data_IF_239914886200
#
_entry.id   IF_239914886200
#
_cell.length_a   1.000
_cell.length_b   1.000
_cell.length_c   1.000
_cell.angle_alpha   90.00
_cell.angle_beta   90.00
_cell.angle_gamma   90.00
#
_symmetry.space_group_name_H-M   'P 1'
#
loop_
_entity.id
_entity.type
_entity.pdbx_description
1 polymer ?
#
# COMPACT_ATOMS: atom_id res chain seq x y z
N UNK A 1 4.75 28.19 -16.44
CA UNK A 1 3.72 28.94 -17.18
C UNK A 1 2.91 27.22 -17.87
N UNK A 2 1.71 27.98 -17.49
CA UNK A 2 0.75 27.15 -18.22
C UNK A 2 0.28 27.33 -19.88
N UNK A 3 0.95 27.07 -20.97
CA UNK A 3 0.80 27.53 -22.23
C UNK A 3 -0.58 26.44 -22.67
N UNK A 4 -1.76 27.75 -22.20
CA UNK A 4 -3.01 27.27 -22.75
C UNK A 4 -2.86 27.53 -24.64
N UNK A 5 -4.01 27.01 -25.01
CA UNK A 5 -4.32 27.12 -26.71
C UNK A 5 -5.52 27.68 -26.60
N UNK A 6 -6.00 28.32 -27.21
CA UNK A 6 -6.81 29.23 -27.93
C UNK A 6 -7.06 29.87 -29.00
N UNK A 7 -7.81 29.02 -29.69
CA UNK A 7 -8.25 29.92 -31.33
C UNK A 7 -8.29 31.09 -31.18
N UNK A 8 -7.95 32.10 -31.97
CA UNK A 8 -7.80 32.63 -32.55
C UNK A 8 -9.44 33.67 -33.29
N UNK A 9 -10.03 34.67 -33.68
CA UNK A 9 -10.82 35.01 -34.04
C UNK A 9 -10.59 34.37 -35.63
N UNK A 10 -9.53 33.90 -36.41
CA UNK A 10 -9.52 33.58 -38.06
C UNK A 10 -9.78 32.21 -37.29
N UNK A 11 -9.42 31.44 -36.60
CA UNK A 11 -8.90 30.09 -36.44
C UNK A 11 -10.33 29.44 -35.94
N UNK A 12 -11.26 30.45 -35.21
CA UNK A 12 -13.21 29.50 -35.26
C UNK A 12 -13.12 29.84 -36.47
N UNK A 13 -13.26 30.96 -37.36
CA UNK A 13 -13.02 31.25 -38.30
C UNK A 13 -13.71 30.03 -39.46
N UNK A 14 -12.22 29.46 -39.33
CA UNK A 14 -12.02 28.22 -40.43
C UNK A 14 -12.35 27.16 -39.52
N UNK A 15 -12.41 26.90 -38.23
CA UNK A 15 -13.18 25.71 -37.80
C UNK A 15 -14.60 25.30 -38.35
N UNK A 16 -15.09 26.75 -38.74
CA UNK A 16 -16.34 26.95 -38.56
C UNK A 16 -16.77 26.72 -40.62
N UNK A 17 -15.89 26.70 -40.46
CA UNK A 17 -15.75 26.89 -42.68
C UNK A 17 -15.78 25.29 -43.38
N UNK A 18 -14.86 24.22 -42.06
CA UNK A 18 -14.06 23.01 -43.03
C UNK A 18 -15.61 22.38 -42.70
N UNK A 19 -15.53 21.09 -43.79
CA UNK A 19 -16.50 20.21 -44.09
C UNK A 19 -16.69 19.33 -42.87
N UNK A 20 -17.84 19.69 -42.07
CA UNK A 20 -18.36 18.96 -40.79
C UNK A 20 -18.66 17.04 -41.31
N UNK A 21 -17.92 16.31 -41.09
CA UNK A 21 -18.16 14.86 -41.19
C UNK A 21 -19.49 15.27 -40.62
N UNK A 22 -20.26 13.58 -40.93
CA UNK A 22 -21.90 13.47 -41.07
C UNK A 22 -21.99 12.53 -39.34
N UNK A 23 -20.59 12.59 -38.60
CA UNK A 23 -20.93 12.04 -37.34
C UNK A 23 -20.79 12.92 -36.38
N UNK A 24 -20.31 13.66 -36.76
CA UNK A 24 -19.96 15.63 -36.11
C UNK A 24 -21.29 15.89 -36.18
N UNK A 25 -22.42 15.63 -37.22
CA UNK A 25 -23.52 16.48 -37.17
C UNK A 25 -24.07 17.05 -35.31
N UNK A 26 -24.24 16.63 -35.10
CA UNK A 26 -25.08 16.86 -33.94
C UNK A 26 -24.18 18.00 -32.49
N UNK A 27 -22.17 17.57 -32.90
CA UNK A 27 -21.87 18.51 -32.14
C UNK A 27 -21.65 20.03 -32.55
N UNK A 28 -21.98 20.55 -30.98
CA UNK A 28 -21.79 21.93 -30.96
C UNK A 28 -20.49 23.12 -31.72
N UNK A 29 -20.40 23.94 -31.77
CA UNK A 29 -19.31 24.76 -32.32
C UNK A 29 -18.62 25.03 -30.92
N UNK A 30 -18.79 25.03 -30.21
CA UNK A 30 -18.06 25.08 -29.17
C UNK A 30 -17.56 24.03 -28.12
N UNK A 31 -17.83 22.81 -29.02
CA UNK A 31 -17.01 21.61 -28.81
C UNK A 31 -15.77 21.16 -29.22
N UNK A 32 -16.48 21.40 -30.48
CA UNK A 32 -15.68 21.60 -31.77
C UNK A 32 -14.31 22.53 -31.77
N UNK A 33 -14.35 23.75 -30.84
CA UNK A 33 -13.42 24.73 -30.71
C UNK A 33 -12.09 23.96 -29.75
N UNK A 34 -12.83 23.64 -28.81
CA UNK A 34 -12.47 22.54 -27.48
C UNK A 34 -11.47 21.31 -28.25
N UNK A 35 -12.01 20.69 -29.46
CA UNK A 35 -11.41 19.45 -29.51
C UNK A 35 -10.32 19.73 -30.34
N UNK A 36 -10.38 21.16 -31.60
CA UNK A 36 -9.53 21.40 -32.35
C UNK A 36 -8.13 22.15 -31.71
N UNK A 37 -8.68 23.16 -30.32
CA UNK A 37 -7.66 23.48 -29.31
C UNK A 37 -6.37 22.26 -28.64
N UNK A 38 -7.32 21.09 -28.26
CA UNK A 38 -6.67 20.15 -27.33
C UNK A 38 -6.16 19.35 -28.80
N UNK A 39 -6.32 19.56 -30.23
CA UNK A 39 -5.77 18.63 -31.12
C UNK A 39 -4.17 19.39 -31.26
N UNK A 40 -4.72 20.30 -31.25
CA UNK A 40 -3.38 21.53 -31.27
C UNK A 40 -2.41 21.22 -30.24
N UNK A 41 -2.81 21.56 -29.28
CA UNK A 41 -1.67 21.47 -27.98
C UNK A 41 -1.44 19.98 -28.15
N UNK A 42 -2.04 18.77 -28.12
CA UNK A 42 -1.90 17.60 -28.36
C UNK A 42 -0.56 17.27 -29.47
N UNK A 43 -0.31 17.94 -30.72
CA UNK A 43 0.57 18.17 -31.83
C UNK A 43 1.32 19.07 -31.38
N UNK A 44 1.54 19.70 -30.42
CA UNK A 44 2.77 21.18 -30.28
C UNK A 44 3.47 20.46 -28.76
N UNK A 45 2.78 19.59 -28.08
CA UNK A 45 3.25 19.60 -26.29
C UNK A 45 3.79 17.96 -26.90
N UNK A 46 2.80 17.16 -27.18
CA UNK A 46 3.01 15.72 -26.99
C UNK A 46 4.02 14.64 -28.04
N UNK A 47 5.21 14.75 -27.99
CA UNK A 47 5.25 13.88 -29.15
C UNK A 47 6.15 12.68 -28.61
N UNK A 48 6.20 11.64 -29.56
CA UNK A 48 6.29 10.56 -29.51
C UNK A 48 8.17 9.83 -29.22
N UNK A 49 8.35 8.87 -28.34
CA UNK A 49 9.57 9.03 -27.89
C UNK A 49 10.32 9.72 -27.21
N UNK A 50 9.44 10.58 -26.63
CA UNK A 50 9.39 11.99 -25.66
C UNK A 50 8.85 11.91 -24.25
N UNK A 51 7.27 12.03 -24.89
CA UNK A 51 6.67 12.07 -23.40
C UNK A 51 5.49 10.43 -23.19
N UNK A 52 5.57 10.03 -24.31
CA UNK A 52 5.05 8.36 -24.20
C UNK A 52 5.48 7.75 -25.28
N UNK A 53 5.26 6.53 -25.86
CA UNK A 53 5.77 5.30 -26.51
C UNK A 53 4.43 4.21 -27.25
N UNK A 54 4.38 3.98 -27.93
CA UNK A 54 3.33 3.41 -28.67
C UNK A 54 3.68 1.60 -27.99
N UNK A 55 2.78 1.21 -27.18
CA UNK A 55 3.29 -0.49 -26.55
C UNK A 55 2.03 -1.15 -26.98
N UNK A 56 2.18 -2.49 -27.77
CA UNK A 56 0.88 -3.55 -27.91
C UNK A 56 -0.40 -2.25 -28.43
N UNK A 57 -0.02 -1.54 -29.38
CA UNK A 57 -1.19 -0.62 -29.77
C UNK A 57 -2.01 0.46 -28.31
N UNK A 58 -1.37 0.53 -27.32
CA UNK A 58 -1.65 1.64 -26.40
C UNK A 58 -0.99 2.68 -26.40
N UNK A 59 -1.08 3.79 -25.59
CA UNK A 59 -0.66 4.84 -25.15
C UNK A 59 0.07 4.26 -24.04
N UNK A 60 1.37 4.68 -23.52
CA UNK A 60 1.95 4.49 -22.37
C UNK A 60 2.74 5.66 -22.24
N UNK A 61 2.40 6.53 -21.19
CA UNK A 61 2.88 7.60 -20.66
C UNK A 61 4.80 7.40 -20.09
N UNK A 62 5.53 8.29 -20.48
CA UNK A 62 6.81 8.25 -20.06
C UNK A 62 7.30 9.60 -19.34
N UNK A 63 8.09 9.15 -18.29
CA UNK A 63 8.23 10.45 -17.42
C UNK A 63 9.79 11.03 -17.44
N UNK A 64 9.87 12.18 -18.09
CA UNK A 64 10.61 13.13 -18.57
C UNK A 64 11.46 12.94 -18.10
N UNK A 65 11.46 12.90 -16.57
CA UNK A 65 13.02 12.97 -15.60
C UNK A 65 13.41 11.79 -15.42
N UNK A 66 13.19 10.36 -15.53
CA UNK A 66 13.67 9.22 -15.54
C UNK A 66 13.18 8.27 -16.80
N UNK A 67 12.81 8.41 -18.29
CA UNK A 67 12.86 7.85 -18.66
C UNK A 67 11.72 6.64 -18.39
N UNK A 68 10.91 6.28 -17.06
CA UNK A 68 10.80 5.20 -17.10
C UNK A 68 8.87 5.28 -17.55
N UNK A 69 8.30 4.04 -17.82
CA UNK A 69 7.42 4.20 -18.94
C UNK A 69 6.38 3.85 -17.28
N UNK A 70 4.88 4.33 -17.39
CA UNK A 70 3.88 4.39 -16.38
C UNK A 70 2.53 3.50 -17.06
N UNK A 71 2.65 2.76 -16.79
CA UNK A 71 1.36 1.87 -17.26
C UNK A 71 0.63 2.03 -16.56
N UNK A 72 -0.74 2.07 -17.39
CA UNK A 72 -2.26 2.10 -16.61
C UNK A 72 -2.19 3.85 -16.39
N UNK A 73 -1.37 4.46 -16.72
CA UNK A 73 -1.61 6.40 -16.57
C UNK A 73 -2.44 6.70 -17.91
N UNK A 74 -3.27 7.56 -17.53
CA UNK A 74 -3.69 7.98 -18.83
C UNK A 74 -3.68 9.69 -18.34
N UNK A 75 -3.35 10.62 -19.63
CA UNK A 75 -3.83 12.16 -18.75
C UNK A 75 -5.20 12.69 -19.03
N UNK A 76 -5.75 13.25 -18.39
CA UNK A 76 -6.62 13.74 -18.04
C UNK A 76 -7.57 15.17 -19.09
N UNK A 77 -8.63 15.15 -19.13
CA UNK A 77 -9.70 16.11 -19.88
C UNK A 77 -9.40 16.22 -21.74
N UNK A 78 -9.00 14.49 -21.74
CA UNK A 78 -9.29 13.80 -23.44
C UNK A 78 -7.75 14.27 -23.66
N UNK A 79 -6.97 14.74 -23.61
CA UNK A 79 -5.72 14.61 -23.62
C UNK A 79 -5.17 13.64 -24.27
N UNK A 80 -5.48 12.12 -23.12
CA UNK A 80 -4.80 11.28 -23.59
C UNK A 80 -5.62 10.40 -24.91
N UNK A 81 -7.02 10.46 -24.96
CA UNK A 81 -7.72 10.63 -26.11
C UNK A 81 -7.09 10.85 -27.58
N UNK A 82 -6.84 12.35 -27.74
CA UNK A 82 -6.42 13.01 -28.62
C UNK A 82 -4.83 12.24 -28.81
N UNK A 83 -4.36 12.14 -27.96
CA UNK A 83 -3.15 11.38 -28.58
C UNK A 83 -3.14 10.10 -29.17
N UNK A 84 -4.04 9.35 -28.38
CA UNK A 84 -4.41 8.04 -29.13
C UNK A 84 -4.39 8.48 -30.64
N UNK A 85 -5.75 9.18 -30.98
CA UNK A 85 -6.54 9.83 -32.40
C UNK A 85 -4.85 10.15 -32.96
N UNK A 86 -4.52 11.23 -32.23
CA UNK A 86 -3.15 11.27 -33.57
C UNK A 86 -2.05 10.39 -33.69
N UNK A 87 -2.07 9.45 -33.26
CA UNK A 87 -1.01 7.95 -33.38
C UNK A 87 -1.81 7.22 -33.85
N UNK A 88 -3.42 7.12 -34.65
CA UNK A 88 -3.84 6.37 -34.76
C UNK A 88 -4.63 4.92 -34.49
N UNK A 89 -4.11 4.79 -32.96
CA UNK A 89 -4.67 4.04 -32.28
C UNK A 89 -6.53 4.15 -31.45
N UNK A 90 -6.77 2.70 -31.35
CA UNK A 90 -8.17 2.42 -30.97
C UNK A 90 -8.61 3.55 -29.68
N UNK A 91 -9.05 4.56 -29.98
CA UNK A 91 -9.50 5.51 -28.76
C UNK A 91 -10.42 4.77 -27.57
N UNK A 92 -9.72 4.88 -26.66
CA UNK A 92 -10.23 4.36 -24.83
C UNK A 92 -11.21 5.85 -24.44
N UNK A 93 -12.59 4.95 -24.25
CA UNK A 93 -13.75 5.72 -23.83
C UNK A 93 -13.18 6.30 -22.23
N UNK A 94 -13.70 7.46 -22.00
CA UNK A 94 -13.41 8.27 -21.02
C UNK A 94 -13.41 7.76 -20.06
N UNK A 95 -12.75 7.00 -18.81
CA UNK A 95 -13.42 6.69 -17.68
C UNK A 95 -13.42 7.41 -16.59
N UNK A 96 -14.77 8.53 -16.58
CA UNK A 96 -14.66 9.57 -15.52
C UNK A 96 -15.08 8.83 -14.35
N UNK A 97 -14.60 9.71 -13.37
CA UNK A 97 -15.17 9.43 -11.95
C UNK A 97 -16.72 9.74 -11.78
N UNK A 98 -17.81 8.97 -12.03
CA UNK A 98 -18.97 9.95 -12.00
C UNK A 98 -19.32 10.60 -10.37
N UNK A 99 -18.87 9.68 -9.27
CA UNK A 99 -19.00 9.74 -8.26
C UNK A 99 -17.98 9.73 -7.07
N UNK A 100 -17.47 10.36 -6.20
CA UNK A 100 -16.29 10.26 -4.99
C UNK A 100 -16.48 10.36 -3.84
N UNK A 101 -16.32 9.47 -3.10
CA UNK A 101 -16.27 9.33 -1.19
C UNK A 101 -15.34 9.38 -0.78
N UNK A 102 -14.89 10.00 0.28
CA UNK A 102 -13.47 9.24 1.34
C UNK A 102 -14.28 7.82 2.46
N UNK A 103 -13.83 7.10 2.64
CA UNK A 103 -13.85 6.27 3.43
C UNK A 103 -14.46 7.06 4.76
N UNK A 104 -13.70 8.28 5.56
CA UNK A 104 -14.37 8.78 6.82
C UNK A 104 -14.76 9.44 6.25
N UNK A 105 -15.41 10.06 5.44
CA UNK A 105 -17.00 11.02 5.07
C UNK A 105 -18.14 9.87 5.41
N UNK A 106 -18.14 8.60 3.99
CA UNK A 106 -18.86 7.40 4.34
C UNK A 106 -18.86 7.38 5.29
N UNK A 107 -18.59 6.71 6.61
CA UNK A 107 -18.75 6.03 7.77
C UNK A 107 -19.50 6.98 8.90
N UNK A 108 -19.23 8.36 8.83
CA UNK A 108 -19.66 9.44 9.31
C UNK A 108 -20.74 9.69 9.08
N UNK A 109 -21.39 9.26 7.88
CA UNK A 109 -23.36 9.51 7.72
C UNK A 109 -23.60 8.54 8.31
N UNK A 110 -23.67 7.53 8.65
CA UNK A 110 -24.31 6.79 9.81
C UNK A 110 -24.77 7.50 11.57
N UNK A 111 -26.30 7.47 11.62
CA UNK A 111 -26.18 7.54 12.94
C UNK A 111 -25.80 6.89 13.94
N UNK A 112 -25.40 6.01 13.87
CA UNK A 112 -24.60 4.97 14.57
C UNK A 112 -23.44 4.09 13.99
N UNK A 113 -22.89 4.28 14.96
CA UNK A 113 -21.35 4.22 14.19
C UNK A 113 -20.15 3.73 15.40
N UNK A 114 -20.23 2.49 15.27
CA UNK A 114 -19.05 1.49 16.22
C UNK A 114 -17.85 0.51 15.42
N UNK A 115 -17.37 -0.23 16.14
CA UNK A 115 -15.83 -0.88 15.22
C UNK A 115 -15.43 -1.71 16.35
N UNK A 116 -14.61 -2.88 15.98
CA UNK A 116 -14.25 -3.88 16.84
C UNK A 116 -12.62 -3.91 15.99
N UNK A 117 -11.59 -3.82 16.91
CA UNK A 117 -10.30 -4.64 16.67
C UNK A 117 -9.69 -4.45 17.86
N UNK A 118 -8.37 -5.65 17.45
CA UNK A 118 -7.46 -5.54 18.90
C UNK A 118 -5.99 -4.95 18.75
N UNK A 119 -6.37 -4.06 18.11
CA UNK A 119 -5.32 -3.02 18.04
C UNK A 119 -5.08 -1.48 18.30
N UNK A 120 -6.50 -0.93 18.43
CA UNK A 120 -7.34 0.57 18.37
C UNK A 120 -6.44 1.15 19.16
N UNK A 121 -6.06 0.69 20.40
CA UNK A 121 -5.37 1.83 21.04
C UNK A 121 -4.89 2.59 20.78
N UNK A 122 -3.48 2.47 20.28
CA UNK A 122 -2.51 3.33 19.93
C UNK A 122 -2.86 4.42 18.43
N UNK A 123 -4.18 4.06 17.68
CA UNK A 123 -5.17 5.04 17.09
C UNK A 123 -6.43 5.53 17.63
N UNK A 124 -6.79 5.40 19.10
CA UNK A 124 -7.62 6.15 19.66
C UNK A 124 -7.69 7.59 19.29
N UNK A 125 -6.89 8.70 19.47
CA UNK A 125 -6.73 10.01 18.76
C UNK A 125 -7.47 10.10 17.77
N UNK A 126 -7.34 9.33 16.99
CA UNK A 126 -7.47 9.44 15.20
C UNK A 126 -8.88 8.95 15.09
N UNK A 127 -9.32 8.08 15.77
CA UNK A 127 -10.77 7.19 16.04
C UNK A 127 -11.50 8.42 16.88
N UNK A 128 -10.91 8.76 18.03
CA UNK A 128 -11.60 10.48 18.49
C UNK A 128 -11.82 11.47 17.39
N UNK A 129 -11.05 11.92 17.10
CA UNK A 129 -10.70 12.99 16.13
C UNK A 129 -11.63 12.76 15.06
N UNK A 130 -11.35 12.12 14.09
CA UNK A 130 -12.34 11.83 12.75
C UNK A 130 -13.42 11.23 13.03
N UNK A 131 -13.56 10.38 13.37
CA UNK A 131 -14.94 9.77 14.00
C UNK A 131 -15.73 9.61 15.56
N UNK A 132 -15.14 10.67 16.16
CA UNK A 132 -16.26 10.49 17.35
C UNK A 132 -16.06 9.82 18.24
N UNK A 133 -15.72 8.53 17.97
CA UNK A 133 -15.12 7.52 18.45
C UNK A 133 -14.50 7.25 19.56
N UNK A 134 -15.08 6.88 21.23
CA UNK A 134 -13.96 6.65 22.25
C UNK A 134 -13.41 5.12 21.83
N UNK A 135 -12.05 4.62 21.89
CA UNK A 135 -12.01 3.17 21.92
C UNK A 135 -11.90 2.84 23.68
N UNK A 136 -12.07 1.91 24.05
CA UNK A 136 -12.27 1.17 25.07
C UNK A 136 -11.25 -0.22 25.02
N UNK A 137 -10.49 -0.36 25.83
CA UNK A 137 -10.14 -1.51 25.89
C UNK A 137 -10.32 -2.58 26.53
N UNK A 138 -11.08 -3.64 25.85
CA UNK A 138 -11.56 -5.10 26.47
C UNK A 138 -10.79 -6.23 26.74
N UNK A 139 -10.45 -5.96 28.55
CA UNK A 139 -10.28 -7.25 28.82
C UNK A 139 -10.34 -8.03 27.82
N UNK A 140 -8.97 -9.43 28.18
CA UNK A 140 -9.07 -10.56 27.58
C UNK A 140 -9.82 -11.68 28.67
N UNK A 141 -10.54 -12.95 27.66
CA UNK A 141 -11.03 -14.12 28.01
C UNK A 141 -9.44 -14.25 29.26
N UNK A 142 -8.52 -14.80 29.08
CA UNK A 142 -7.60 -15.37 29.23
C UNK A 142 -6.29 -14.35 29.46
N UNK A 143 -5.60 -14.83 30.92
CA UNK A 143 -4.32 -14.11 30.95
C UNK A 143 -3.37 -14.37 29.56
N UNK A 144 -2.76 -13.38 28.71
CA UNK A 144 -1.96 -13.70 27.84
C UNK A 144 -0.67 -14.36 28.07
N UNK A 145 -0.07 -14.83 27.45
CA UNK A 145 1.08 -16.18 27.65
C UNK A 145 2.09 -15.51 26.73
N UNK A 146 2.49 -15.09 26.06
CA UNK A 146 3.07 -14.79 24.78
C UNK A 146 4.18 -14.00 25.62
N UNK A 147 5.33 -14.75 24.54
CA UNK A 147 6.73 -14.45 24.99
C UNK A 147 7.42 -13.48 23.87
N UNK A 148 8.10 -12.31 24.00
CA UNK A 148 8.81 -11.78 23.06
C UNK A 148 10.38 -12.09 22.99
N UNK A 149 10.73 -12.87 22.22
CA UNK A 149 11.85 -12.92 22.11
C UNK A 149 13.08 -11.82 21.78
N UNK A 150 14.56 -11.56 22.00
CA UNK A 150 15.23 -10.67 21.51
C UNK A 150 14.98 -10.70 20.36
N UNK A 151 14.90 -8.94 19.46
CA UNK A 151 15.29 -8.83 18.30
C UNK A 151 16.18 -8.67 17.97
N UNK A 152 16.46 -9.19 16.87
CA UNK A 152 17.72 -9.30 15.96
C UNK A 152 18.00 -8.36 15.02
N UNK A 153 19.03 -7.33 15.24
CA UNK A 153 19.25 -6.71 14.46
C UNK A 153 20.91 -7.00 13.22
N UNK A 154 20.89 -6.92 11.86
CA UNK A 154 22.33 -7.25 11.35
C UNK A 154 22.42 -5.80 10.11
N UNK A 155 23.87 -6.23 10.01
CA UNK A 155 24.14 -4.86 8.96
C UNK A 155 23.64 -5.38 7.70
N UNK A 156 23.33 -5.99 7.22
CA UNK A 156 22.88 -6.58 5.77
C UNK A 156 21.71 -7.45 5.96
N UNK A 157 21.29 -6.58 4.76
CA UNK A 157 20.04 -7.66 4.63
C UNK A 157 20.45 -9.41 3.87
N UNK A 158 21.10 -10.07 3.85
CA UNK A 158 21.68 -10.68 3.48
C UNK A 158 21.91 -11.76 4.73
N UNK A 159 22.48 -11.30 5.76
CA UNK A 159 22.55 -11.89 7.31
C UNK A 159 21.30 -11.76 7.74
N UNK A 160 20.33 -10.87 7.35
CA UNK A 160 19.05 -11.04 8.25
C UNK A 160 17.93 -11.96 7.55
N UNK A 161 18.36 -12.28 6.33
CA UNK A 161 17.41 -13.64 5.76
C UNK A 161 18.07 -14.69 6.11
N UNK A 162 19.47 -15.12 6.07
CA UNK A 162 20.05 -16.21 6.67
C UNK A 162 20.07 -16.56 8.37
N UNK A 163 20.05 -16.19 9.37
CA UNK A 163 19.37 -15.73 10.34
C UNK A 163 17.95 -16.18 10.75
N UNK A 164 16.91 -15.75 9.74
CA UNK A 164 16.02 -15.94 9.67
C UNK A 164 15.60 -17.29 9.36
N UNK A 165 15.88 -17.49 8.45
CA UNK A 165 16.21 -19.92 7.80
C UNK A 165 16.42 -20.31 8.86
N UNK A 166 17.57 -19.87 9.66
CA UNK A 166 18.19 -20.93 10.46
C UNK A 166 17.63 -20.77 11.56
N UNK A 167 16.81 -19.56 12.55
CA UNK A 167 15.61 -20.06 13.26
C UNK A 167 14.23 -20.98 12.43
N UNK A 168 13.75 -20.58 11.70
CA UNK A 168 13.05 -21.33 10.70
C UNK A 168 13.17 -22.88 10.46
N UNK A 169 14.83 -23.21 10.53
CA UNK A 169 15.17 -24.43 10.61
C UNK A 169 14.91 -25.26 11.80
N UNK A 170 15.87 -24.56 13.08
CA UNK A 170 15.96 -25.07 14.16
C UNK A 170 14.10 -25.36 14.59
N UNK A 171 13.42 -24.34 14.45
CA UNK A 171 12.05 -24.51 14.96
C UNK A 171 11.11 -25.71 14.56
N UNK A 172 11.30 -25.89 13.13
CA UNK A 172 11.17 -27.13 12.27
C UNK A 172 11.54 -28.37 12.84
N UNK A 173 12.63 -28.35 13.26
CA UNK A 173 13.43 -29.66 13.74
C UNK A 173 12.63 -29.86 15.22
N UNK A 174 12.39 -28.95 15.62
CA UNK A 174 11.66 -29.22 17.06
C UNK A 174 10.15 -29.75 16.30
N UNK A 175 9.81 -29.39 15.63
CA UNK A 175 8.15 -29.53 14.93
C UNK A 175 7.15 -28.39 15.65
N UNK A 176 8.08 -27.02 15.93
CA UNK A 176 6.98 -25.88 16.12
C UNK A 176 6.73 -25.05 15.29
N UNK A 177 5.36 -25.21 15.20
CA UNK A 177 5.11 -24.02 14.25
C UNK A 177 5.57 -22.48 13.81
N UNK A 178 5.59 -22.25 12.54
CA UNK A 178 5.95 -20.79 12.41
C UNK A 178 5.42 -20.05 11.36
N UNK A 179 4.71 -18.96 11.61
CA UNK A 179 4.18 -17.87 10.89
C UNK A 179 5.00 -16.83 10.65
N UNK A 180 5.92 -16.94 9.53
CA UNK A 180 6.53 -15.32 8.84
C UNK A 180 5.67 -14.32 8.32
N UNK A 181 5.48 -13.11 8.67
CA UNK A 181 5.02 -12.07 8.10
C UNK A 181 6.20 -11.21 7.53
N UNK A 182 5.88 -10.56 6.21
CA UNK A 182 6.78 -9.78 5.31
C UNK A 182 6.37 -8.88 4.53
N UNK A 183 6.72 -7.89 4.73
CA UNK A 183 5.74 -6.35 4.41
C UNK A 183 5.31 -6.86 2.57
N UNK A 184 6.23 -7.25 2.14
CA UNK A 184 5.92 -7.26 -0.14
C UNK A 184 6.10 -8.68 -0.28
N UNK A 185 5.39 -8.88 -1.86
CA UNK A 185 5.74 -10.20 -2.41
C UNK A 185 6.76 -10.51 -2.82
N UNK A 186 7.80 -9.58 -3.22
CA UNK A 186 9.29 -9.73 -3.47
C UNK A 186 10.05 -10.32 -2.19
N UNK A 187 9.70 -9.88 -0.78
CA UNK A 187 10.31 -10.05 0.41
C UNK A 187 10.01 -11.77 0.74
N UNK A 188 8.53 -11.92 0.65
CA UNK A 188 7.77 -13.22 0.34
C UNK A 188 8.21 -14.17 -0.55
N UNK A 189 8.99 -14.11 -1.48
CA UNK A 189 8.99 -14.97 -2.69
C UNK A 189 10.36 -15.17 -2.63
N UNK A 190 11.34 -14.25 -2.04
CA UNK A 190 12.67 -14.28 -1.63
C UNK A 190 13.17 -15.54 -0.37
N UNK A 191 11.69 -15.32 0.37
CA UNK A 191 12.30 -16.09 1.54
C UNK A 191 11.56 -17.42 0.95
N UNK A 192 10.58 -17.46 0.19
CA UNK A 192 10.36 -18.75 0.03
C UNK A 192 11.52 -19.38 -0.79
N UNK A 193 11.85 -19.07 -2.11
CA UNK A 193 12.98 -19.79 -2.41
C UNK A 193 14.28 -20.26 -1.04
N UNK A 194 14.83 -19.51 -0.37
CA UNK A 194 15.84 -19.55 0.90
C UNK A 194 15.65 -21.09 1.43
N UNK A 195 13.82 -20.61 1.97
CA UNK A 195 13.13 -22.11 2.69
C UNK A 195 13.73 -23.42 1.88
N UNK A 196 13.15 -23.23 0.40
CA UNK A 196 13.15 -24.31 -0.07
C UNK A 196 14.82 -24.97 -0.28
N UNK A 197 15.21 -24.15 -0.71
CA UNK A 197 16.48 -24.68 -0.54
C UNK A 197 17.29 -24.88 0.52
N UNK A 198 16.83 -24.39 1.66
CA UNK A 198 17.18 -25.20 3.17
C UNK A 198 16.45 -26.51 3.52
N UNK A 199 15.18 -26.76 2.88
CA UNK A 199 14.99 -28.12 2.52
C UNK A 199 13.27 -27.99 3.29
N UNK A 200 13.11 -26.92 3.77
CA UNK A 200 11.90 -26.68 4.71
C UNK A 200 10.58 -26.89 3.83
N UNK A 201 9.41 -27.61 3.87
CA UNK A 201 8.08 -27.03 3.43
C UNK A 201 7.21 -25.88 3.95
N UNK A 202 6.81 -25.73 2.78
CA UNK A 202 6.11 -24.14 3.27
C UNK A 202 5.04 -23.78 2.11
N UNK A 203 4.13 -22.38 2.73
CA UNK A 203 3.24 -22.22 2.21
C UNK A 203 3.29 -20.71 2.15
N UNK A 204 2.88 -20.16 1.23
CA UNK A 204 3.44 -18.39 1.16
C UNK A 204 1.56 -18.08 -0.06
N UNK A 205 1.66 -17.17 1.09
CA UNK A 205 -0.12 -16.43 1.09
C UNK A 205 0.40 -14.50 0.97
N UNK A 206 -0.14 -14.30 -0.20
CA UNK A 206 -0.26 -12.79 -1.22
C UNK A 206 -1.11 -11.93 -1.34
N UNK A 207 -2.70 -12.39 -0.77
CA UNK A 207 -3.97 -11.56 -0.05
C UNK A 207 -4.65 -12.06 -1.49
N UNK A 208 -4.35 -13.10 -2.40
CA UNK A 208 -4.93 -13.43 -3.65
C UNK A 208 -5.89 -14.27 -3.94
N UNK A 209 -6.60 -15.16 -2.95
CA UNK A 209 -7.28 -15.76 -3.03
C UNK A 209 -7.82 -16.12 -1.31
N UNK A 210 -8.62 -15.07 -1.16
CA UNK A 210 -9.51 -14.86 0.49
C UNK A 210 -9.60 -15.97 0.80
N UNK A 211 -10.49 -16.97 0.16
CA UNK A 211 -11.54 -18.40 0.82
C UNK A 211 -10.25 -19.63 0.54
N UNK A 212 -9.21 -19.61 -0.35
CA UNK A 212 -8.23 -20.72 -0.07
C UNK A 212 -7.15 -20.31 0.86
N UNK A 213 -6.71 -19.13 1.16
CA UNK A 213 -6.31 -19.07 1.91
C UNK A 213 -6.41 -18.67 3.41
N UNK A 214 -7.75 -18.78 3.62
CA UNK A 214 -8.24 -18.70 4.74
C UNK A 214 -8.14 -20.08 5.58
N UNK A 215 -8.06 -21.22 4.78
CA UNK A 215 -8.52 -22.97 4.82
C UNK A 215 -6.59 -23.24 4.99
N UNK A 216 -5.82 -22.49 4.43
CA UNK A 216 -4.10 -22.84 4.57
C UNK A 216 -4.09 -22.14 5.89
N UNK A 217 -4.62 -20.75 6.28
CA UNK A 217 -4.36 -20.48 8.08
C UNK A 217 -4.27 -21.05 8.97
N UNK A 218 -5.76 -21.69 8.63
CA UNK A 218 -6.49 -22.45 9.98
C UNK A 218 -5.77 -23.69 10.44
N UNK A 219 -4.80 -23.94 9.30
CA UNK A 219 -3.46 -25.55 9.78
C UNK A 219 -2.37 -24.69 9.90
N UNK A 220 -1.94 -23.33 9.99
CA UNK A 220 -1.14 -23.03 10.33
C UNK A 220 -0.61 -23.32 11.77
N UNK A 221 -1.27 -23.60 12.45
CA UNK A 221 -1.00 -24.20 14.03
C UNK A 221 -0.97 -25.57 14.44
N UNK A 222 -0.71 -26.36 12.93
CA UNK A 222 -0.39 -27.99 13.19
C UNK A 222 1.48 -28.20 13.49
N UNK A 223 2.08 -29.43 13.84
CA UNK A 223 2.91 -29.36 13.86
C UNK A 223 3.93 -28.89 12.82
N UNK A 224 5.18 -28.51 12.81
CA UNK A 224 6.57 -28.88 11.95
C UNK A 224 5.90 -27.57 10.49
N UNK A 225 4.38 -26.88 10.81
CA UNK A 225 3.78 -26.01 9.76
C UNK A 225 4.66 -24.88 9.25
N UNK A 226 5.17 -24.23 8.49
CA UNK A 226 5.76 -22.85 8.29
C UNK A 226 4.72 -22.51 6.92
N UNK A 227 4.94 -20.89 7.28
CA UNK A 227 3.64 -20.37 6.33
C UNK A 227 4.38 -18.92 6.40
N UNK A 228 4.30 -18.62 5.10
CA UNK A 228 5.07 -17.40 4.86
C UNK A 228 3.58 -15.96 4.28
N UNK A 229 3.36 -14.99 5.19
CA UNK A 229 2.13 -14.16 4.88
C UNK A 229 2.57 -12.64 4.32
N UNK A 230 2.15 -12.70 3.27
CA UNK A 230 2.45 -11.05 3.00
C UNK A 230 2.11 -10.15 3.59
N UNK A 231 1.99 -9.03 4.13
CA UNK A 231 1.57 -8.26 4.86
C UNK A 231 0.77 -8.98 6.29
N UNK A 232 -0.70 -9.29 5.64
CA UNK A 232 -1.59 -9.41 6.55
C UNK A 232 -2.35 -10.70 5.64
N UNK A 233 -2.11 -11.67 4.66
CA UNK A 233 -2.56 -12.55 3.82
C UNK A 233 -3.09 -13.69 5.31
N UNK A 234 -4.59 -13.81 5.12
CA UNK A 234 -5.05 -14.61 6.10
C UNK A 234 -5.97 -13.96 7.17
N UNK A 235 -5.86 -12.81 7.25
CA UNK A 235 -6.65 -11.78 7.97
C UNK A 235 -8.33 -12.30 8.30
N UNK A 236 -8.54 -12.68 9.37
CA UNK A 236 -9.77 -12.42 9.91
C UNK A 236 -10.18 -14.31 10.87
N UNK A 237 -9.54 -15.27 10.20
CA UNK A 237 -9.02 -16.88 10.16
C UNK A 237 -7.83 -16.79 11.42
N UNK A 238 -8.77 -17.73 12.77
CA UNK A 238 -8.02 -18.17 13.72
C UNK A 238 -6.79 -19.06 13.64
N UNK A 239 -5.76 -19.34 14.18
CA UNK A 239 -5.09 -20.33 13.72
C UNK A 239 -5.01 -20.75 15.03
N UNK A 240 -5.51 -22.04 15.39
CA UNK A 240 -5.77 -22.85 16.28
C UNK A 240 -4.39 -24.04 16.75
N UNK A 241 -3.65 -23.80 17.58
CA UNK A 241 -3.17 -24.97 18.17
C UNK A 241 -3.46 -26.47 17.71
N UNK A 242 -2.99 -26.94 17.50
CA UNK A 242 -3.29 -28.73 17.40
C UNK A 242 -2.20 -29.32 18.56
N UNK A 243 -3.03 -30.59 19.19
CA UNK A 243 -2.54 -31.10 20.03
C UNK A 243 -0.96 -31.57 20.29
N UNK A 244 -0.19 -31.38 21.23
CA UNK A 244 1.29 -31.44 21.67
C UNK A 244 1.63 -30.19 20.57
N UNK A 245 1.19 -28.58 20.53
CA UNK A 245 1.82 -28.02 19.84
C UNK A 245 2.14 -26.87 20.94
N UNK A 246 1.38 -26.90 22.19
CA UNK A 246 1.61 -25.61 23.20
C UNK A 246 2.47 -26.45 23.89
N UNK A 247 3.00 -27.67 24.41
CA UNK A 247 4.47 -28.09 25.02
C UNK A 247 5.69 -27.95 24.48
N UNK A 248 5.23 -27.71 23.15
CA UNK A 248 6.58 -27.02 22.20
C UNK A 248 6.97 -25.43 21.92
N UNK A 249 5.77 -24.55 22.96
CA UNK A 249 5.76 -23.57 23.05
C UNK A 249 4.84 -22.49 22.13
N UNK A 250 3.99 -23.01 21.25
CA UNK A 250 3.01 -22.89 20.68
C UNK A 250 3.29 -22.23 19.13
N UNK A 251 2.47 -21.54 18.67
CA UNK A 251 2.83 -20.77 17.53
C UNK A 251 4.03 -19.78 17.48
N UNK A 252 4.92 -19.81 16.69
CA UNK A 252 6.11 -18.83 17.05
C UNK A 252 5.94 -17.77 15.56
N UNK A 253 6.00 -16.57 16.03
CA UNK A 253 5.86 -15.14 14.75
C UNK A 253 6.85 -14.94 14.86
N UNK A 254 7.54 -14.79 13.11
CA UNK A 254 8.97 -14.13 12.57
C UNK A 254 8.43 -12.65 11.72
N UNK A 255 8.92 -11.61 12.64
CA UNK A 255 8.72 -10.24 11.82
C UNK A 255 9.53 -9.68 10.98
N UNK A 256 9.95 -10.33 9.61
CA UNK A 256 10.99 -10.11 9.06
C UNK A 256 11.76 -8.42 8.85
N UNK A 257 10.80 -7.41 9.04
CA UNK A 257 10.89 -6.32 9.14
C UNK A 257 9.99 -5.45 10.01
N UNK A 258 10.25 -4.30 10.37
CA UNK A 258 9.25 -3.20 10.78
C UNK A 258 8.20 -2.66 9.48
N UNK A 259 7.06 -2.67 10.17
CA UNK A 259 6.03 -2.15 9.05
C UNK A 259 5.41 -0.42 9.56
N UNK A 260 5.48 0.44 8.29
CA UNK A 260 5.15 1.80 8.61
C UNK A 260 4.39 1.98 9.57
N UNK A 261 3.57 0.93 10.10
CA UNK A 261 2.57 1.11 11.45
C UNK A 261 2.71 -0.02 12.14
N UNK A 262 3.32 0.26 13.38
CA UNK A 262 3.16 -0.82 14.81
C UNK A 262 1.80 -1.42 15.07
N UNK A 263 0.89 -0.78 14.55
CA UNK A 263 -0.62 -1.25 14.75
C UNK A 263 -0.36 -2.47 13.60
N UNK A 264 0.40 -2.88 12.90
CA UNK A 264 0.41 -3.89 11.62
C UNK A 264 1.02 -4.23 12.24
N UNK A 265 2.40 -4.73 12.77
CA UNK A 265 3.10 -5.33 13.45
C UNK A 265 2.63 -6.30 14.66
N UNK A 266 1.91 -5.22 15.12
CA UNK A 266 0.75 -5.83 16.52
C UNK A 266 -0.09 -6.80 16.46
N UNK A 267 -1.14 -6.88 14.90
CA UNK A 267 -1.96 -7.45 14.11
C UNK A 267 -1.27 -8.92 14.08
N UNK A 268 -0.43 -8.88 13.53
CA UNK A 268 0.81 -9.67 13.21
C UNK A 268 0.95 -10.96 14.22
N UNK A 269 1.48 -9.81 15.25
CA UNK A 269 2.26 -11.05 16.59
C UNK A 269 0.28 -11.51 17.27
N UNK A 270 -0.43 -10.58 17.16
CA UNK A 270 -1.29 -10.64 17.59
C UNK A 270 -2.16 -12.34 17.11
N UNK A 271 -1.34 -12.77 15.95
CA UNK A 271 -1.27 -14.06 15.40
C UNK A 271 -1.33 -15.06 16.62
N UNK A 272 -0.26 -15.28 17.17
CA UNK A 272 -0.11 -16.11 17.89
C UNK A 272 -0.66 -16.03 19.76
N UNK A 273 -0.59 -16.84 20.44
CA UNK A 273 -0.96 -16.97 21.90
C UNK A 273 -2.54 -16.49 22.18
N UNK A 274 -3.44 -17.52 21.59
CA UNK A 274 -4.86 -17.23 20.95
C UNK A 274 -5.65 -18.09 22.03
N UNK A 275 -6.88 -17.59 23.05
CA UNK A 275 -6.66 -16.80 24.60
C UNK A 275 -5.91 -17.71 25.06
N UNK A 276 -5.11 -17.93 25.84
CA UNK A 276 -4.45 -18.79 27.04
C UNK A 276 -2.74 -19.65 26.16
N UNK A 277 -3.56 -19.52 25.08
CA UNK A 277 -1.93 -20.60 24.38
C UNK A 277 -0.30 -20.14 24.62
N UNK A 278 0.66 -20.60 24.39
CA UNK A 278 1.59 -20.79 24.78
C UNK A 278 1.94 -19.92 23.15
N UNK A 279 2.81 -18.80 22.94
CA UNK A 279 3.28 -18.20 21.95
C UNK A 279 4.39 -17.23 21.98
N UNK A 280 5.50 -16.93 21.02
CA UNK A 280 6.06 -16.28 21.02
C UNK A 280 6.25 -15.37 19.42
N UNK A 281 7.29 -14.36 19.52
CA UNK A 281 7.45 -13.52 18.35
C UNK A 281 8.95 -13.07 18.19
N UNK A 282 9.32 -12.77 17.30
CA UNK A 282 10.78 -12.21 17.53
C UNK A 282 10.58 -11.04 16.09
N UNK A 283 11.49 -10.37 16.29
CA UNK A 283 11.61 -9.25 15.22
C UNK A 283 12.98 -9.36 14.39
N UNK A 284 13.03 -9.32 13.32
CA UNK A 284 14.39 -9.07 12.54
C UNK A 284 14.53 -8.18 11.53
N UNK A 285 15.43 -7.40 12.00
CA UNK A 285 15.93 -5.97 11.31
C UNK A 285 16.75 -6.09 10.34
N UNK A 286 17.50 -5.08 9.52
CA UNK A 286 18.56 -4.91 8.66
C UNK A 286 18.34 -3.39 8.54
N UNK A 287 19.98 -2.80 8.77
CA UNK A 287 20.24 -1.31 8.68
C UNK A 287 20.10 -0.76 7.18
N UNK A 288 19.97 -1.83 6.03
CA UNK A 288 18.92 -1.76 4.99
C UNK A 288 17.82 -1.99 4.99
N UNK A 289 17.06 -1.91 6.04
CA UNK A 289 15.79 -1.69 5.91
C UNK A 289 14.74 -0.50 5.78
N UNK A 290 14.00 -0.29 4.16
CA UNK A 290 13.11 0.93 4.25
C UNK A 290 12.67 1.57 4.94
N UNK A 291 12.57 1.05 6.25
CA UNK A 291 11.94 1.57 7.65
C UNK A 291 13.18 3.06 8.11
N UNK A 292 14.42 2.73 7.68
CA UNK A 292 14.97 3.87 7.80
C UNK A 292 15.14 5.17 7.38
N UNK A 293 15.20 4.45 5.93
CA UNK A 293 15.59 5.66 4.70
C UNK A 293 14.37 6.17 4.41
N UNK A 294 12.85 5.56 5.11
CA UNK A 294 11.40 6.27 4.93
C UNK A 294 11.45 7.09 6.23
N UNK A 295 11.76 6.82 7.62
CA UNK A 295 11.94 7.89 8.65
C UNK A 295 12.64 8.50 8.90
N UNK A 296 13.94 8.59 8.29
CA UNK A 296 15.18 9.59 8.64
C UNK A 296 15.27 10.00 7.30
N UNK A 297 16.08 11.06 7.27
CA UNK A 297 16.61 11.76 6.05
C UNK A 297 17.44 10.85 5.49
N UNK A 298 18.11 10.99 3.84
CA UNK A 298 19.20 10.67 3.30
C UNK A 298 20.14 10.22 4.02
N UNK A 299 20.88 11.21 4.60
CA UNK A 299 21.40 11.65 5.20
C UNK A 299 21.84 10.81 6.53
N UNK A 300 21.25 11.02 7.24
CA UNK A 300 21.15 10.27 8.44
C UNK A 300 20.44 8.79 8.28
N UNK A 301 20.43 7.92 7.33
CA UNK A 301 20.40 6.89 7.20
C UNK A 301 21.51 6.47 7.06
N UNK A 302 22.10 6.82 5.57
CA UNK A 302 23.53 6.63 5.50
C UNK A 302 24.40 6.25 6.07
N UNK A 303 24.70 7.31 7.51
CA UNK A 303 25.50 7.50 8.62
C UNK A 303 25.20 6.17 9.24
N UNK A 304 23.53 5.99 9.41
CA UNK A 304 23.51 4.53 10.83
C UNK A 304 23.88 3.56 9.72
N UNK A 305 23.60 3.43 8.45
CA UNK A 305 24.37 1.87 7.71
C UNK A 305 25.34 2.21 8.05
N UNK A 306 26.27 2.72 7.63
CA UNK A 306 28.23 3.06 7.62
C UNK A 306 28.30 2.40 9.07
N UNK A 307 27.75 3.30 10.42
CA UNK A 307 27.98 2.59 11.32
C UNK A 307 27.57 1.40 12.01
N UNK A 308 26.53 0.81 11.60
CA UNK A 308 25.86 -0.44 11.60
C UNK A 308 27.29 -1.79 10.47
N UNK A 309 27.55 -1.05 9.78
CA UNK A 309 28.58 -2.15 9.17
C UNK A 309 29.73 -1.96 9.42
N UNK A 310 29.88 -1.47 10.69
CA UNK A 310 31.15 -1.41 11.25
C UNK A 310 30.97 -2.11 12.45
N UNK A 311 29.94 -2.68 13.23
CA UNK A 311 29.48 -3.08 14.14
C UNK A 311 29.02 -4.20 14.09
N UNK A 312 29.44 -5.72 14.47
CA UNK A 312 28.35 -7.02 14.20
C UNK A 312 27.68 -6.92 14.65
N UNK A 313 26.90 -7.20 15.68
CA UNK A 313 25.64 -7.53 16.31
C UNK A 313 25.40 -5.99 16.89
N UNK A 314 23.64 -5.81 16.24
CA UNK A 314 23.09 -4.07 16.41
C UNK A 314 22.21 -4.11 17.20
N UNK A 315 22.17 -5.04 18.44
CA UNK A 315 21.03 -5.33 19.40
C UNK A 315 20.49 -3.49 20.00
N UNK A 316 21.20 -3.26 20.19
CA UNK A 316 21.18 -1.72 20.93
C UNK A 316 20.83 -0.68 19.70
N UNK A 317 20.49 -1.07 18.43
CA UNK A 317 19.94 -0.26 17.66
C UNK A 317 18.10 -0.55 17.71
N UNK A 318 17.94 -1.43 18.32
CA UNK A 318 16.30 -1.17 18.17
C UNK A 318 15.46 -0.42 18.27
N UNK A 319 15.89 0.27 19.15
CA UNK A 319 15.35 2.10 19.67
C UNK A 319 15.24 2.39 18.15
N UNK A 320 16.43 2.91 17.49
CA UNK A 320 16.08 3.69 16.50
C UNK A 320 15.22 3.11 15.27
N UNK A 321 15.30 1.69 15.11
CA UNK A 321 14.09 1.45 14.14
C UNK A 321 12.89 1.73 14.52
N UNK A 322 12.43 1.74 16.08
CA UNK A 322 11.29 1.93 16.45
C UNK A 322 11.09 3.68 17.08
N UNK A 323 12.30 4.41 16.41
CA UNK A 323 12.04 5.95 16.51
C UNK A 323 11.54 6.29 14.92
N UNK A 324 12.14 5.53 14.18
CA UNK A 324 11.62 5.95 12.51
C UNK A 324 10.74 5.17 11.91
N UNK A 325 9.41 4.25 12.65
CA UNK A 325 8.54 3.77 12.65
C UNK A 325 7.63 5.46 13.41
N UNK A 326 8.11 5.78 14.23
CA UNK A 326 7.02 6.65 14.88
C UNK A 326 7.28 7.94 14.13
N UNK A 327 8.46 7.96 13.18
CA UNK A 327 8.60 9.46 12.73
C UNK A 327 7.42 8.96 11.15
N UNK A 328 7.58 7.87 10.90
CA UNK A 328 6.43 7.57 9.54
C UNK A 328 5.54 7.67 9.71
N UNK A 329 4.69 6.98 10.60
CA UNK A 329 3.39 7.30 11.92
C UNK A 329 3.07 8.67 11.55
N UNK A 330 3.71 9.34 12.21
CA UNK A 330 3.47 10.92 12.88
C UNK A 330 3.57 11.69 11.41
N UNK A 331 4.36 11.11 10.14
CA UNK A 331 4.26 12.15 9.01
C UNK A 331 2.98 11.37 8.23
N UNK A 332 2.41 9.95 8.16
CA UNK A 332 1.11 9.80 7.75
C UNK A 332 -0.01 10.08 8.25
N UNK A 333 0.24 10.39 9.40
CA UNK A 333 -1.07 11.21 10.18
C UNK A 333 -1.39 12.23 9.64
N UNK A 334 0.04 13.07 9.49
CA UNK A 334 -0.03 14.71 8.84
C UNK A 334 -0.59 14.69 7.97
N UNK A 335 -0.24 13.68 6.87
CA UNK A 335 -0.72 13.83 5.53
C UNK A 335 -2.38 13.14 5.46
N UNK A 336 -2.95 12.36 6.02
CA UNK A 336 -4.11 12.37 6.20
C UNK A 336 -4.86 13.81 6.88
N UNK A 337 -4.37 14.27 8.11
CA UNK A 337 -5.36 15.52 8.22
C UNK A 337 -4.85 16.58 7.32
N UNK A 338 -4.25 16.70 6.43
CA UNK A 338 -4.07 17.93 5.41
C UNK A 338 -5.28 17.33 4.24
N UNK A 339 -5.23 16.11 3.85
CA UNK A 339 -6.22 15.37 2.74
C UNK A 339 -7.66 15.88 3.37
N UNK A 340 -7.75 14.94 4.60
CA UNK A 340 -8.97 15.56 5.25
C UNK A 340 -9.56 17.35 5.11
N UNK A 341 -8.79 17.79 5.46
CA UNK A 341 -8.75 19.13 5.35
C UNK A 341 -9.45 19.52 4.03
N UNK A 342 -8.42 19.60 2.98
CA UNK A 342 -8.68 19.61 1.58
C UNK A 342 -9.74 19.02 1.16
N UNK A 343 -10.43 18.05 1.56
CA UNK A 343 -11.72 17.33 1.38
C UNK A 343 -13.05 18.13 1.89
N UNK A 344 -12.62 18.50 3.24
CA UNK A 344 -13.90 19.36 4.11
C UNK A 344 -14.06 20.95 2.94
N UNK A 345 -12.80 21.33 2.66
CA UNK A 345 -12.78 22.49 1.78
C UNK A 345 -13.51 22.05 0.42
N UNK A 346 -12.90 21.49 -0.54
CA UNK A 346 -14.05 21.17 -1.61
C UNK A 346 -15.25 20.40 -1.49
N UNK A 347 -15.57 19.86 -0.63
CA UNK A 347 -17.36 19.98 -0.17
C UNK A 347 -17.92 20.78 0.41
N UNK A 348 -17.42 21.72 1.03
CA UNK A 348 -17.90 22.86 1.58
C UNK A 348 -18.36 24.47 -0.12
N UNK A 349 -16.92 24.12 -0.58
CA UNK A 349 -17.39 24.68 -1.98
C UNK A 349 -18.42 24.02 -2.90
N UNK A 350 -18.75 22.56 -3.11
CA UNK A 350 -19.81 21.66 -4.07
C UNK A 350 -21.24 22.35 -3.95
N UNK A 351 -21.24 22.46 -2.23
CA UNK A 351 -22.24 22.77 -1.42
C UNK A 351 -22.50 24.20 -1.31
N UNK A 352 -21.70 24.91 -1.29
CA UNK A 352 -22.36 26.79 -1.74
C UNK A 352 -22.20 26.95 -3.13
N UNK A 353 -22.01 26.64 -3.86
CA UNK A 353 -22.75 26.32 -5.40
C UNK A 353 -23.71 25.43 -5.69
N UNK A 354 -24.34 25.11 -4.77
CA UNK A 354 -25.81 23.99 -5.35
C UNK A 354 -25.69 23.04 -6.07
N UNK A 355 -24.18 22.61 -5.95
CA UNK A 355 -23.91 21.12 -6.25
C UNK A 355 -23.56 20.28 -5.20
N UNK A 356 -24.30 19.01 -5.47
CA UNK A 356 -23.69 17.32 -4.49
C UNK A 356 -22.43 16.91 -4.53
N UNK A 357 -22.18 17.37 -3.73
CA UNK A 357 -20.06 17.23 -3.34
C UNK A 357 -19.72 16.13 -3.45
N UNK A 358 -20.44 15.01 -4.23
CA UNK A 358 -19.86 13.29 -4.18
C UNK A 358 -19.83 13.14 -5.82
N UNK A 359 -20.64 13.85 -6.23
CA UNK A 359 -20.73 13.64 -7.96
C UNK A 359 -19.76 14.65 -8.52
N UNK A 360 -19.23 13.99 -9.25
CA UNK A 360 -17.85 14.78 -10.35
C UNK A 360 -19.18 15.67 -11.55
N UNK A 361 -19.15 17.09 -11.43
CA UNK A 361 -19.45 17.42 -12.48
C UNK A 361 -19.25 16.87 -14.08
N UNK A 362 -19.91 16.47 -14.96
CA UNK A 362 -20.13 16.21 -15.58
C UNK A 362 -19.34 17.63 -17.07
N UNK A 363 -18.27 17.34 -16.99
CA UNK A 363 -17.41 18.51 -18.31
C UNK A 363 -17.99 18.23 -19.50
#
# INVERSE_FOLDING_TARGET
>A
DKKTVELNFAGRQLVRSLPKPDVLGATGFVDLYDYVERAIKVGREFFLNHHYIVSEGEIVIVDESTGRVAEGRKWSRGIHQAVEAKEGVEVTVDSGQAARITVQDFFRRYRFLAGMTGTATTSAREFRKIYKLPVIDVPTNRPERRVQYEDRVFATSAAKWEAIVAEVVELNQQGRPVLIGTKTIHHSEHLAKLLREAGIAHEVLNAHLIAEEARIVAQAGQPGRVMVATNMAGRGTDIKLADGVAELGGLHVICTELHDSARIDRQLIGRCARPGDPGSYRFFMSAEDDILTTGFSPDAAAKLARSAAQAGELSNYRKVFRKAQRRVESRHYRQRMVLLHHEKQVKRMHIEMGQDPYLESPH
#
